data_IF_801100700407
#
_entry.id   IF_801100700407
#
_cell.length_a   1.000
_cell.length_b   1.000
_cell.length_c   1.000
_cell.angle_alpha   90.00
_cell.angle_beta   90.00
_cell.angle_gamma   90.00
#
_symmetry.space_group_name_H-M   'P 1'
#
loop_
_entity.id
_entity.type
_entity.pdbx_description
1 polymer ?
#
# COMPACT_ATOMS: atom_id res chain seq x y z
N UNK A 1 10.25 -0.13 -13.36
CA UNK A 1 9.58 -0.34 -14.63
C UNK A 1 10.49 -0.83 -15.42
N UNK A 2 11.63 -0.41 -15.72
CA UNK A 2 12.44 -0.69 -16.69
C UNK A 2 12.84 -1.70 -16.84
N UNK A 3 13.55 -2.42 -15.18
CA UNK A 3 14.00 -3.82 -15.22
C UNK A 3 12.93 -4.52 -15.79
N UNK A 4 11.94 -4.77 -15.42
CA UNK A 4 10.80 -5.23 -16.09
C UNK A 4 10.79 -5.69 -17.75
N UNK A 5 11.07 -4.02 -18.04
CA UNK A 5 10.84 -4.71 -19.95
C UNK A 5 12.00 -5.37 -20.62
N UNK A 6 13.20 -4.62 -19.41
CA UNK A 6 14.24 -5.29 -20.12
C UNK A 6 14.13 -7.40 -19.78
N UNK A 7 13.76 -7.71 -18.66
CA UNK A 7 13.67 -9.01 -18.48
C UNK A 7 12.62 -9.16 -19.76
N UNK A 8 11.51 -8.91 -19.91
CA UNK A 8 10.99 -9.61 -21.11
C UNK A 8 11.35 -9.24 -22.16
N UNK A 9 12.09 -8.37 -22.87
CA UNK A 9 12.80 -8.42 -24.26
C UNK A 9 13.95 -9.26 -23.86
N UNK A 10 14.60 -9.29 -23.09
CA UNK A 10 15.29 -10.52 -23.02
C UNK A 10 15.22 -12.25 -23.41
N UNK A 11 13.70 -12.38 -23.61
CA UNK A 11 12.72 -13.18 -24.16
C UNK A 11 13.33 -13.48 -26.06
N UNK A 12 13.17 -12.31 -26.51
CA UNK A 12 12.90 -11.82 -27.91
C UNK A 12 14.22 -11.67 -28.50
N UNK A 13 14.75 -12.56 -29.32
CA UNK A 13 15.79 -11.88 -30.11
C UNK A 13 16.03 -10.86 -30.93
N UNK A 14 16.50 -9.90 -30.28
CA UNK A 14 16.47 -8.18 -30.26
C UNK A 14 17.95 -7.66 -29.98
N UNK A 15 18.12 -6.94 -30.23
CA UNK A 15 19.08 -6.15 -30.25
C UNK A 15 18.96 -5.15 -28.78
N UNK A 16 19.43 -4.80 -28.16
CA UNK A 16 19.03 -3.91 -26.82
C UNK A 16 19.93 -3.64 -26.05
N UNK A 17 20.10 -1.89 -26.13
CA UNK A 17 20.85 -0.94 -25.93
C UNK A 17 20.35 -0.27 -23.71
N UNK A 18 20.84 -0.53 -22.71
CA UNK A 18 20.49 0.04 -21.70
C UNK A 18 21.10 1.58 -21.55
N UNK A 19 20.02 2.42 -21.50
CA UNK A 19 20.73 3.58 -20.54
C UNK A 19 20.07 4.03 -19.49
N UNK A 20 20.93 4.52 -18.81
CA UNK A 20 20.42 5.08 -17.24
C UNK A 20 21.54 6.46 -16.71
N UNK A 21 20.80 6.68 -15.90
CA UNK A 21 21.39 8.09 -15.82
C UNK A 21 22.40 7.57 -14.87
N UNK A 22 23.01 6.74 -14.31
CA UNK A 22 24.23 6.11 -13.46
C UNK A 22 24.73 4.91 -14.14
N UNK A 23 25.53 5.23 -14.58
CA UNK A 23 26.51 4.09 -15.59
C UNK A 23 26.28 3.01 -14.24
N UNK A 24 26.86 3.13 -12.97
CA UNK A 24 26.91 1.53 -12.58
C UNK A 24 26.19 0.89 -11.72
N UNK A 25 24.70 1.76 -12.03
CA UNK A 25 23.31 1.05 -11.86
C UNK A 25 22.77 0.48 -13.05
N UNK A 26 23.36 0.76 -13.97
CA UNK A 26 23.00 -0.23 -15.60
C UNK A 26 23.84 -0.95 -15.55
N UNK A 27 25.10 -1.10 -14.91
CA UNK A 27 26.00 -2.48 -14.77
C UNK A 27 26.09 -3.48 -14.02
N UNK A 28 24.86 -3.13 -12.53
CA UNK A 28 24.65 -4.24 -11.47
C UNK A 28 23.31 -4.54 -12.22
N UNK A 29 22.31 -4.01 -12.76
CA UNK A 29 21.20 -4.82 -13.38
C UNK A 29 21.44 -5.73 -14.54
N UNK A 30 22.90 -5.47 -15.53
CA UNK A 30 23.10 -6.82 -16.13
C UNK A 30 23.83 -7.42 -15.29
N UNK A 31 24.54 -7.22 -14.40
CA UNK A 31 25.46 -8.53 -13.45
C UNK A 31 24.30 -9.04 -12.85
N UNK A 32 23.13 -8.58 -12.27
CA UNK A 32 22.49 -9.25 -11.39
C UNK A 32 21.32 -10.25 -12.20
N UNK A 33 21.49 -9.97 -13.79
CA UNK A 33 20.40 -10.74 -14.63
C UNK A 33 21.54 -11.10 -15.09
N UNK A 34 22.64 -11.56 -14.99
CA UNK A 34 23.79 -12.37 -15.65
C UNK A 34 23.70 -12.14 -17.44
N UNK A 35 23.72 -11.18 -17.64
CA UNK A 35 23.84 -10.89 -18.90
C UNK A 35 24.54 -9.74 -19.68
N UNK A 36 25.22 -10.23 -20.65
CA UNK A 36 26.52 -9.73 -21.06
C UNK A 36 26.65 -9.30 -22.77
N UNK A 37 25.28 -9.75 -23.52
CA UNK A 37 24.99 -8.98 -24.82
C UNK A 37 23.80 -7.94 -25.44
N UNK A 38 23.93 -6.78 -23.90
CA UNK A 38 22.90 -6.13 -24.09
C UNK A 38 24.29 -4.81 -23.82
N UNK A 39 24.26 -3.95 -24.53
CA UNK A 39 25.34 -2.73 -24.90
C UNK A 39 24.84 -2.05 -23.75
N UNK A 40 25.95 -0.87 -23.50
CA UNK A 40 25.51 0.37 -22.94
C UNK A 40 25.66 1.53 -23.14
N UNK A 41 24.64 2.32 -23.25
CA UNK A 41 24.80 3.86 -23.78
C UNK A 41 24.90 4.87 -22.91
N UNK A 42 25.28 5.53 -22.55
CA UNK A 42 26.07 6.69 -21.64
C UNK A 42 24.99 7.80 -21.70
N UNK A 43 24.35 7.75 -20.71
CA UNK A 43 23.00 8.92 -20.38
C UNK A 43 23.51 10.42 -21.25
N UNK A 44 24.37 10.97 -20.90
CA UNK A 44 24.84 12.01 -21.49
C UNK A 44 24.80 11.90 -23.25
N UNK A 45 24.70 10.64 -23.54
CA UNK A 45 24.46 10.85 -25.14
C UNK A 45 23.31 10.31 -25.88
N UNK A 46 22.48 10.02 -24.97
CA UNK A 46 21.60 9.84 -25.14
C UNK A 46 20.58 10.76 -26.02
N UNK A 47 20.63 11.88 -26.40
CA UNK A 47 19.73 12.87 -27.09
C UNK A 47 19.97 12.52 -27.96
N UNK A 48 21.39 12.52 -28.73
CA UNK A 48 21.65 12.47 -29.83
C UNK A 48 21.84 10.92 -30.59
N UNK A 49 21.97 10.05 -29.70
CA UNK A 49 21.84 8.64 -30.00
C UNK A 49 20.10 7.93 -30.14
N UNK A 50 19.19 8.37 -29.30
CA UNK A 50 17.79 7.88 -29.16
C UNK A 50 17.18 7.83 -30.55
N UNK A 51 17.16 8.36 -31.52
CA UNK A 51 17.16 8.53 -33.22
C UNK A 51 17.57 6.86 -33.64
N UNK A 52 18.35 5.91 -33.13
CA UNK A 52 19.25 5.03 -34.27
C UNK A 52 18.46 3.79 -33.55
N UNK A 53 17.86 3.91 -32.43
CA UNK A 53 16.36 2.55 -32.33
C UNK A 53 15.16 2.59 -32.90
N UNK A 54 14.34 1.55 -33.23
CA UNK A 54 13.54 1.21 -33.80
C UNK A 54 12.50 1.09 -32.63
N UNK A 55 12.18 1.12 -31.56
CA UNK A 55 11.69 1.43 -30.10
C UNK A 55 12.67 1.87 -29.18
N UNK A 56 11.87 2.76 -28.11
CA UNK A 56 12.71 2.98 -27.18
C UNK A 56 11.68 2.70 -26.22
N UNK A 57 11.79 2.42 -24.82
CA UNK A 57 11.19 2.46 -23.80
C UNK A 57 11.72 3.11 -22.76
N UNK A 58 10.98 4.25 -22.29
CA UNK A 58 11.41 5.34 -21.35
C UNK A 58 11.15 4.72 -20.19
N UNK A 59 11.63 4.89 -18.61
CA UNK A 59 11.31 4.66 -17.73
C UNK A 59 11.48 5.06 -16.83
N UNK A 60 12.31 6.48 -17.15
CA UNK A 60 12.99 7.48 -16.45
C UNK A 60 12.34 8.26 -14.79
N UNK A 61 13.13 8.49 -13.81
CA UNK A 61 12.81 8.85 -12.61
C UNK A 61 13.02 10.42 -13.02
N UNK A 62 12.24 11.61 -12.59
CA UNK A 62 12.60 12.88 -12.42
C UNK A 62 12.02 14.04 -13.46
N UNK A 63 11.28 13.33 -14.27
CA UNK A 63 10.55 14.07 -15.40
C UNK A 63 10.96 14.08 -17.05
N UNK A 64 10.68 15.27 -17.78
CA UNK A 64 11.60 14.66 -19.08
C UNK A 64 12.68 14.66 -19.52
N UNK A 65 12.94 13.87 -20.02
CA UNK A 65 14.50 13.73 -21.03
C UNK A 65 14.91 14.27 -21.70
N UNK A 66 13.75 13.99 -22.87
CA UNK A 66 13.56 14.81 -24.01
C UNK A 66 12.84 15.62 -24.53
N UNK A 67 12.82 17.16 -24.67
CA UNK A 67 11.50 18.05 -24.90
C UNK A 67 11.12 17.70 -26.24
N UNK A 68 9.96 18.49 -27.48
CA UNK A 68 10.30 18.97 -28.08
C UNK A 68 10.89 19.64 -28.73
N UNK A 69 11.67 20.74 -27.62
CA UNK A 69 12.70 21.90 -28.83
C UNK A 69 13.91 20.74 -28.87
N UNK A 70 14.55 20.13 -28.05
CA UNK A 70 15.71 19.08 -28.09
C UNK A 70 15.40 18.46 -29.15
N UNK A 71 14.29 17.69 -29.42
CA UNK A 71 14.01 16.89 -30.82
C UNK A 71 14.43 17.47 -32.32
N UNK A 72 13.39 19.04 -32.12
CA UNK A 72 13.63 19.53 -33.52
C UNK A 72 15.08 20.42 -33.34
N UNK A 73 15.61 20.59 -32.35
CA UNK A 73 17.66 20.70 -32.71
C UNK A 73 17.89 19.89 -33.16
N UNK A 74 17.73 18.33 -32.37
CA UNK A 74 18.69 17.50 -33.32
C UNK A 74 18.59 16.95 -34.85
N UNK A 75 16.99 17.05 -34.87
CA UNK A 75 16.38 17.02 -36.63
C UNK A 75 17.29 17.98 -37.54
N UNK A 76 17.88 18.83 -36.91
CA UNK A 76 17.72 19.97 -37.82
C UNK A 76 19.87 19.44 -37.75
N UNK A 77 20.41 19.49 -36.98
CA UNK A 77 21.69 19.24 -36.47
C UNK A 77 22.25 17.60 -37.22
N UNK A 78 21.39 17.03 -38.26
CA UNK A 78 21.38 15.61 -38.62
C UNK A 78 21.42 14.64 -37.94
N UNK A 79 21.17 14.83 -36.82
CA UNK A 79 21.22 13.10 -35.60
C UNK A 79 20.11 12.56 -36.20
N UNK A 80 18.76 13.32 -36.91
CA UNK A 80 17.25 13.20 -36.92
C UNK A 80 17.05 11.82 -37.88
N UNK A 81 15.45 11.69 -37.56
CA UNK A 81 14.82 10.66 -38.27
C UNK A 81 14.99 10.55 -39.71
N UNK A 82 15.75 9.77 -40.15
CA UNK A 82 16.53 9.35 -42.16
C UNK A 82 15.46 9.16 -42.63
N UNK A 83 14.81 10.05 -43.60
CA UNK A 83 13.48 10.20 -44.68
C UNK A 83 13.25 9.11 -45.11
N UNK A 84 14.43 8.01 -45.13
CA UNK A 84 14.11 6.26 -45.44
C UNK A 84 13.74 5.17 -44.56
N UNK A 85 13.51 5.78 -43.23
CA UNK A 85 13.71 4.78 -42.29
C UNK A 85 12.01 4.45 -42.03
N UNK A 86 12.33 3.28 -41.05
CA UNK A 86 10.91 2.81 -41.38
C UNK A 86 9.90 3.56 -39.72
N UNK A 87 8.78 3.27 -39.29
CA UNK A 87 8.07 4.13 -38.40
C UNK A 87 8.84 3.97 -36.87
N UNK A 88 9.11 4.45 -36.23
CA UNK A 88 9.68 4.51 -34.63
C UNK A 88 8.76 4.94 -34.01
N UNK A 89 8.81 3.90 -32.60
CA UNK A 89 7.72 3.94 -31.41
C UNK A 89 8.79 4.27 -30.63
N UNK A 90 8.19 5.20 -29.52
CA UNK A 90 8.57 5.53 -28.35
C UNK A 90 7.41 5.42 -27.23
N UNK A 91 7.83 4.56 -26.47
CA UNK A 91 7.12 4.20 -25.41
C UNK A 91 7.49 4.88 -23.91
N UNK A 92 6.86 5.66 -22.91
CA UNK A 92 6.81 6.30 -22.43
C UNK A 92 5.97 5.72 -21.43
N UNK A 93 6.54 5.02 -20.41
CA UNK A 93 6.49 4.50 -19.20
C UNK A 93 6.39 5.56 -17.78
N UNK A 94 6.70 6.67 -17.90
CA UNK A 94 6.81 7.30 -16.60
C UNK A 94 5.74 8.18 -16.58
N UNK A 95 6.11 8.35 -14.79
CA UNK A 95 5.28 9.49 -14.48
C UNK A 95 5.52 10.48 -13.31
N UNK A 96 5.88 11.68 -13.51
CA UNK A 96 5.76 12.42 -14.55
C UNK A 96 6.64 11.60 -15.98
N UNK A 97 6.11 12.47 -17.21
CA UNK A 97 6.47 11.85 -18.45
C UNK A 97 7.31 12.12 -18.47
N UNK A 98 7.93 10.83 -19.82
CA UNK A 98 9.83 11.64 -19.78
C UNK A 98 10.14 12.40 -21.31
N UNK A 99 8.93 12.06 -22.23
CA UNK A 99 8.56 12.60 -23.26
C UNK A 99 7.61 14.12 -23.17
N UNK A 100 8.30 15.22 -23.47
CA UNK A 100 7.74 16.22 -23.25
C UNK A 100 6.46 16.87 -24.58
N UNK A 101 6.14 15.83 -25.65
CA UNK A 101 5.55 15.61 -26.86
C UNK A 101 4.89 14.75 -26.64
N UNK A 102 3.63 14.34 -27.57
CA UNK A 102 2.85 13.19 -28.02
C UNK A 102 2.74 13.41 -29.63
N UNK A 103 2.41 11.96 -30.25
CA UNK A 103 1.98 11.92 -31.37
C UNK A 103 2.00 12.81 -32.22
N UNK A 104 0.72 13.23 -31.30
CA UNK A 104 -0.43 14.63 -32.11
C UNK A 104 0.33 15.92 -32.76
N UNK A 105 1.28 16.11 -31.26
CA UNK A 105 2.09 17.70 -31.74
C UNK A 105 3.59 17.53 -32.53
N UNK A 106 4.00 16.19 -32.59
CA UNK A 106 4.71 15.85 -33.34
C UNK A 106 4.39 15.82 -35.08
N UNK A 107 3.05 15.70 -35.59
CA UNK A 107 2.89 15.80 -36.43
C UNK A 107 2.28 17.03 -36.92
N UNK A 108 1.74 17.62 -35.90
CA UNK A 108 1.51 19.28 -36.17
C UNK A 108 3.07 20.22 -36.42
N UNK A 109 4.07 19.54 -36.06
CA UNK A 109 5.30 19.62 -35.81
C UNK A 109 5.97 19.53 -37.65
N UNK A 110 4.99 18.64 -38.04
CA UNK A 110 5.88 17.71 -39.61
C UNK A 110 6.56 16.59 -39.45
N UNK A 111 6.39 16.02 -38.04
CA UNK A 111 6.80 14.40 -37.90
C UNK A 111 6.00 13.83 -37.91
N UNK A 112 6.25 12.59 -39.28
CA UNK A 112 4.89 12.05 -38.94
C UNK A 112 5.75 9.96 -38.82
N UNK A 113 6.92 10.26 -38.73
CA UNK A 113 7.75 9.00 -38.58
C UNK A 113 8.20 8.36 -37.36
N UNK A 114 7.72 9.55 -36.33
CA UNK A 114 7.66 8.98 -34.72
C UNK A 114 6.69 8.63 -34.14
N UNK A 115 6.04 8.12 -33.14
CA UNK A 115 5.21 7.65 -32.44
C UNK A 115 5.65 7.64 -31.14
N UNK A 116 4.59 8.18 -30.13
CA UNK A 116 4.76 8.16 -28.76
C UNK A 116 3.40 7.49 -28.22
N UNK A 117 3.91 6.40 -27.31
CA UNK A 117 2.88 5.70 -26.62
C UNK A 117 2.94 5.72 -24.95
N UNK A 118 2.06 6.19 -24.52
CA UNK A 118 2.16 6.63 -22.62
C UNK A 118 1.51 5.08 -22.52
N UNK A 119 1.73 4.95 -21.04
CA UNK A 119 1.11 4.46 -19.68
C UNK A 119 -0.49 4.39 -20.34
N UNK A 120 -1.38 5.60 -20.19
CA UNK A 120 -2.68 5.23 -20.87
C UNK A 120 -2.95 4.49 -21.61
N UNK A 121 -2.42 4.98 -22.76
CA UNK A 121 -2.77 4.28 -23.94
C UNK A 121 -2.84 3.00 -24.04
N UNK A 122 -1.72 2.11 -23.36
CA UNK A 122 -1.25 0.96 -22.98
C UNK A 122 -2.41 0.16 -22.44
N UNK A 123 -2.87 0.88 -21.48
CA UNK A 123 -4.09 0.53 -19.99
C UNK A 123 -5.40 0.40 -21.46
N UNK A 124 -6.16 0.70 -22.46
CA UNK A 124 -6.87 0.48 -23.31
C UNK A 124 -6.65 -1.16 -24.24
N UNK A 125 -5.07 -1.75 -24.75
CA UNK A 125 -5.49 -2.53 -24.71
C UNK A 125 -5.03 -3.72 -23.90
N UNK A 126 -4.74 -3.51 -22.32
CA UNK A 126 -4.43 -4.27 -21.74
C UNK A 126 -6.49 -4.54 -21.22
N UNK A 127 -6.84 -4.00 -21.63
CA UNK A 127 -8.97 -4.41 -21.32
C UNK A 127 -9.25 -5.53 -22.06
N UNK A 128 -8.54 -5.89 -23.39
CA UNK A 128 -8.60 -6.98 -24.14
C UNK A 128 -8.69 -8.09 -23.52
N UNK A 129 -7.85 -8.53 -22.14
CA UNK A 129 -7.31 -9.45 -21.28
C UNK A 129 -8.52 -9.82 -20.33
N UNK A 130 -9.92 -9.45 -20.22
CA UNK A 130 -10.49 -9.04 -19.30
C UNK A 130 -10.80 -10.88 -18.74
N UNK A 131 -11.51 -11.73 -19.67
CA UNK A 131 -11.67 -12.83 -19.09
C UNK A 131 -11.05 -13.67 -18.24
N UNK A 132 -9.90 -13.58 -18.11
CA UNK A 132 -8.72 -14.29 -17.39
C UNK A 132 -8.52 -13.61 -16.24
N UNK A 133 -8.74 -12.55 -16.10
CA UNK A 133 -9.02 -11.41 -15.03
C UNK A 133 -10.34 -11.59 -14.30
N UNK A 134 -10.97 -12.13 -14.71
CA UNK A 134 -12.50 -11.82 -13.57
C UNK A 134 -12.67 -13.05 -13.03
N UNK A 135 -11.96 -14.27 -13.20
CA UNK A 135 -12.04 -15.11 -12.34
C UNK A 135 -10.65 -14.75 -11.00
N UNK A 136 -9.82 -14.03 -11.24
CA UNK A 136 -8.86 -13.94 -10.40
C UNK A 136 -8.86 -12.45 -9.50
N UNK A 137 -10.09 -11.76 -10.48
CA UNK A 137 -10.30 -10.36 -9.09
C UNK A 137 -11.57 -10.88 -8.27
N UNK A 138 -12.44 -12.23 -8.85
CA UNK A 138 -13.41 -13.08 -8.27
C UNK A 138 -12.70 -13.34 -6.55
N UNK A 139 -11.69 -14.43 -6.82
CA UNK A 139 -10.89 -14.99 -5.82
C UNK A 139 -10.73 -13.71 -4.89
N UNK A 140 -9.43 -12.54 -5.60
CA UNK A 140 -9.00 -11.55 -5.13
C UNK A 140 -10.19 -10.81 -3.52
N UNK A 141 -11.66 -10.77 -4.30
CA UNK A 141 -12.40 -9.92 -4.24
C UNK A 141 -12.80 -11.01 -2.69
N UNK A 142 -12.95 -11.67 -2.43
CA UNK A 142 -13.45 -12.96 -1.22
C UNK A 142 -12.18 -12.97 -0.44
N UNK A 143 -11.14 -12.77 -0.44
CA UNK A 143 -9.67 -12.65 -0.17
C UNK A 143 -10.15 -10.86 0.54
N UNK A 144 -10.44 -9.83 -0.27
CA UNK A 144 -10.43 -8.85 0.33
C UNK A 144 -12.18 -8.64 1.19
N UNK A 145 -13.33 -9.27 0.95
CA UNK A 145 -14.03 -9.42 1.92
C UNK A 145 -13.72 -10.33 3.36
N UNK A 146 -13.19 -11.08 3.08
CA UNK A 146 -12.70 -11.81 4.32
C UNK A 146 -11.88 -10.47 5.33
N UNK A 147 -10.80 -9.84 4.85
CA UNK A 147 -10.04 -9.17 5.83
C UNK A 147 -10.59 -7.90 6.24
N UNK A 148 -12.31 -7.48 5.70
CA UNK A 148 -12.80 -6.02 5.88
C UNK A 148 -13.42 -6.77 6.71
N UNK A 149 -14.38 -8.20 6.88
CA UNK A 149 -14.47 -8.32 8.17
C UNK A 149 -13.87 -8.48 9.43
N UNK A 150 -12.61 -9.52 9.09
CA UNK A 150 -11.74 -9.53 10.50
C UNK A 150 -11.21 -7.98 10.98
N UNK A 151 -10.48 -7.39 9.95
CA UNK A 151 -10.19 -6.19 10.51
C UNK A 151 -11.99 -5.27 11.34
N UNK A 152 -13.18 -5.09 10.83
CA UNK A 152 -14.64 -4.33 11.11
C UNK A 152 -14.78 -5.59 12.96
N UNK A 153 -14.12 -6.61 12.91
CA UNK A 153 -14.70 -7.32 14.95
C UNK A 153 -13.28 -6.77 14.97
N UNK A 154 -12.05 -6.52 14.20
CA UNK A 154 -10.94 -6.05 15.24
C UNK A 154 -10.87 -4.94 15.74
N UNK A 155 -11.30 -3.90 14.80
CA UNK A 155 -12.09 -2.41 15.65
C UNK A 155 -12.53 -2.34 16.67
N UNK A 156 -13.58 -2.93 16.71
CA UNK A 156 -14.86 -3.33 17.65
C UNK A 156 -14.62 -3.35 19.01
N UNK A 157 -13.46 -5.12 18.85
CA UNK A 157 -12.61 -5.24 19.73
C UNK A 157 -11.98 -3.95 20.87
N UNK A 158 -11.45 -3.40 19.96
CA UNK A 158 -10.83 -1.80 20.61
C UNK A 158 -11.41 -1.26 21.54
N UNK A 159 -12.51 -0.62 21.53
CA UNK A 159 -13.62 -0.15 22.15
C UNK A 159 -13.70 -0.62 23.45
N UNK A 160 -13.81 -2.14 23.50
CA UNK A 160 -14.38 -2.62 24.90
C UNK A 160 -12.84 -2.56 26.07
N UNK A 161 -11.90 -2.61 25.27
CA UNK A 161 -10.48 -2.75 26.48
C UNK A 161 -10.45 -1.50 27.18
N UNK A 162 -10.55 -0.48 27.14
CA UNK A 162 -10.75 0.80 27.85
C UNK A 162 -11.76 0.09 29.08
N UNK A 163 -12.95 -0.30 29.01
CA UNK A 163 -14.08 -0.64 29.59
C UNK A 163 -13.52 -1.89 30.60
N UNK A 164 -12.61 -2.66 29.87
CA UNK A 164 -12.35 -3.74 30.72
C UNK A 164 -11.07 -3.32 32.18
N UNK A 165 -10.10 -2.27 30.73
CA UNK A 165 -9.00 -1.78 31.93
C UNK A 165 -9.61 -1.18 33.19
N UNK A 166 -10.08 -0.19 33.06
CA UNK A 166 -11.23 1.00 33.90
C UNK A 166 -11.70 -0.67 35.16
N UNK A 167 -12.69 -1.39 34.54
CA UNK A 167 -13.22 -2.15 35.76
C UNK A 167 -12.29 -2.85 36.19
N UNK A 168 -10.69 -3.68 36.03
CA UNK A 168 -10.21 -4.21 36.75
C UNK A 168 -9.22 -3.50 37.67
N UNK A 169 -8.97 -2.23 36.91
CA UNK A 169 -8.30 -1.25 37.99
C UNK A 169 -8.89 -0.81 39.42
N UNK A 170 -10.37 -0.45 38.80
CA UNK A 170 -11.26 -0.55 40.08
C UNK A 170 -11.32 -1.52 41.17
N UNK A 171 -11.26 -3.01 40.58
CA UNK A 171 -11.03 -3.87 41.61
C UNK A 171 -10.00 -3.84 42.04
N UNK A 172 -9.17 -4.02 41.75
CA UNK A 172 -7.32 -3.06 42.01
C UNK A 172 -7.17 -2.87 43.03
N UNK A 173 -8.11 -1.24 43.28
CA UNK A 173 -7.71 -0.05 43.50
C UNK A 173 -9.04 -0.22 45.08
N UNK A 174 -10.19 -0.94 44.85
CA UNK A 174 -10.39 -1.66 45.90
C UNK A 174 -10.44 -2.31 47.17
N UNK A 175 -9.69 -3.39 46.41
CA UNK A 175 -8.60 -4.49 47.14
C UNK A 175 -7.64 -4.11 47.85
N UNK A 176 -6.73 -3.06 47.72
CA UNK A 176 -5.68 -2.26 48.03
C UNK A 176 -6.25 -1.08 49.31
N UNK A 177 -7.25 -0.75 48.64
CA UNK A 177 -8.06 0.01 50.03
C UNK A 177 -8.25 -0.67 51.39
N UNK A 178 -9.11 -1.74 51.08
CA UNK A 178 -9.28 -2.47 52.38
C UNK A 178 -8.42 -3.18 52.43
N UNK A 179 -7.52 -4.12 51.96
CA UNK A 179 -6.17 -4.17 52.91
C UNK A 179 -5.52 -3.35 53.27
N UNK A 180 -5.28 -2.22 53.22
CA UNK A 180 -4.58 -1.48 53.80
C UNK A 180 -5.54 -0.70 55.07
N UNK A 181 -7.21 -0.91 55.21
CA UNK A 181 -7.84 -0.44 56.04
C UNK A 181 -7.84 -1.71 57.47
N UNK A 182 -7.93 -2.60 56.88
CA UNK A 182 -7.74 -4.14 57.62
C UNK A 182 -6.54 -4.02 58.45
N UNK A 183 -5.67 -4.12 57.82
CA UNK A 183 -4.08 -3.13 58.62
C UNK A 183 -3.89 -2.35 59.67
N UNK A 184 -4.73 -1.50 59.27
CA UNK A 184 -4.94 -0.46 59.96
C UNK A 184 -5.68 -0.76 61.39
N UNK A 185 -6.66 -1.19 60.87
CA UNK A 185 -7.63 -1.88 62.03
C UNK A 185 -6.93 -3.09 62.91
N UNK A 186 -5.71 -3.46 62.43
CA UNK A 186 -4.97 -4.85 63.19
C UNK A 186 -5.78 -6.21 63.11
N UNK A 187 -6.67 -6.38 62.12
CA UNK A 187 -7.26 -7.32 61.65
C UNK A 187 -6.10 -8.58 60.41
N UNK A 188 -5.20 -7.63 60.19
CA UNK A 188 -4.45 -8.35 59.58
C UNK A 188 -3.12 -7.80 59.55
N UNK A 189 -1.99 -8.61 60.09
CA UNK A 189 -0.87 -8.41 60.25
C UNK A 189 0.19 -7.81 59.03
N UNK A 190 0.88 -6.56 59.36
CA UNK A 190 1.73 -5.34 58.06
C UNK A 190 2.69 -6.63 57.27
N UNK A 191 3.07 -7.57 58.06
CA UNK A 191 4.08 -8.62 57.75
C UNK A 191 3.37 -9.27 56.44
N UNK A 192 1.78 -9.62 56.25
CA UNK A 192 1.58 -10.82 55.64
C UNK A 192 0.70 -9.58 54.47
N UNK A 193 1.04 -8.53 54.33
CA UNK A 193 0.13 -7.68 53.47
C UNK A 193 0.75 -7.76 51.75
N UNK A 194 2.19 -8.43 51.68
CA UNK A 194 2.15 -9.09 50.18
C UNK A 194 1.17 -10.07 49.50
N UNK A 195 1.35 -11.31 50.62
CA UNK A 195 0.70 -12.31 50.34
C UNK A 195 -1.34 -12.05 50.20
N UNK A 196 -1.27 -11.38 51.08
CA UNK A 196 -2.77 -11.03 50.84
C UNK A 196 -3.46 -10.29 49.58
N UNK A 197 -2.45 -8.86 49.18
CA UNK A 197 -2.03 -8.68 48.16
C UNK A 197 -2.19 -9.73 47.27
N UNK A 198 -1.60 -10.17 47.14
CA UNK A 198 -1.06 -11.61 45.81
C UNK A 198 -3.09 -12.45 45.96
N UNK A 199 -3.76 -12.74 47.16
CA UNK A 199 -4.46 -13.27 46.92
C UNK A 199 -5.95 -12.70 46.64
N UNK A 200 -5.75 -12.03 46.70
CA UNK A 200 -7.31 -10.56 46.43
C UNK A 200 -6.43 -10.46 44.86
N UNK A 201 -5.55 -10.08 44.33
CA UNK A 201 -5.36 -9.69 43.01
C UNK A 201 -6.10 -11.52 42.43
N UNK A 202 -5.53 -12.91 43.06
CA UNK A 202 -6.11 -14.09 42.12
C UNK A 202 -7.16 -14.12 42.05
N UNK A 203 -7.93 -13.63 43.21
CA UNK A 203 -9.67 -13.44 43.59
C UNK A 203 -10.23 -12.73 42.71
N UNK A 204 -9.67 -11.77 42.50
CA UNK A 204 -10.37 -10.51 41.06
C UNK A 204 -9.87 -10.98 39.92
N UNK A 205 -9.26 -11.71 39.80
CA UNK A 205 -8.36 -12.30 38.18
C UNK A 205 -9.51 -13.44 38.19
N UNK A 206 -9.82 -14.09 39.43
CA UNK A 206 -11.02 -15.15 38.65
C UNK A 206 -12.54 -14.82 38.57
N UNK A 207 -12.72 -13.74 39.25
CA UNK A 207 -13.68 -13.41 39.47
C UNK A 207 -13.91 -12.69 38.10
N UNK A 208 -13.27 -11.45 37.96
CA UNK A 208 -13.16 -10.95 36.56
C UNK A 208 -13.10 -11.72 35.22
N UNK A 209 -12.59 -12.99 35.22
CA UNK A 209 -12.40 -13.76 33.91
C UNK A 209 -13.27 -14.21 32.84
N UNK A 210 -14.82 -14.50 33.66
CA UNK A 210 -16.03 -14.50 32.75
C UNK A 210 -16.65 -13.27 32.33
N UNK A 211 -16.64 -11.91 32.96
CA UNK A 211 -17.02 -10.81 32.44
C UNK A 211 -16.40 -10.47 31.41
N UNK A 212 -14.99 -10.53 31.22
CA UNK A 212 -14.11 -10.17 30.43
C UNK A 212 -13.89 -10.93 29.34
N UNK A 213 -14.37 -12.12 29.05
CA UNK A 213 -14.41 -12.81 27.74
C UNK A 213 -15.61 -12.24 27.53
N UNK A 214 -16.71 -12.11 28.05
CA UNK A 214 -18.30 -11.62 27.37
C UNK A 214 -18.10 -10.65 27.53
N UNK A 215 -17.46 -9.18 27.75
CA UNK A 215 -17.24 -8.51 27.18
C UNK A 215 -16.42 -8.22 25.88
N UNK A 216 -15.87 -8.68 25.86
CA UNK A 216 -15.17 -9.12 24.44
C UNK A 216 -16.44 -9.52 23.22
N UNK A 217 -16.76 -10.46 23.67
CA UNK A 217 -17.19 -11.56 23.00
C UNK A 217 -18.96 -10.32 22.10
N UNK A 218 -18.96 -9.37 23.41
CA UNK A 218 -20.30 -9.26 23.15
C UNK A 218 -19.61 -7.31 22.02
N UNK A 219 -18.35 -7.14 21.92
CA UNK A 219 -17.93 -6.57 21.40
C UNK A 219 -17.92 -6.57 20.09
N UNK A 220 -18.20 -8.15 19.58
CA UNK A 220 -18.09 -8.59 18.25
C UNK A 220 -19.91 -8.51 17.34
N UNK A 221 -20.29 -8.19 18.30
CA UNK A 221 -21.98 -8.61 18.52
C UNK A 221 -22.72 -7.16 17.82
N UNK A 222 -23.44 -6.98 16.36
CA UNK A 222 -23.73 -5.83 16.33
C UNK A 222 -24.86 -5.30 17.64
N UNK A 223 -25.80 -6.24 17.83
CA UNK A 223 -26.87 -5.79 18.59
C UNK A 223 -26.58 -5.73 20.00
N UNK A 224 -25.01 -5.75 20.42
CA UNK A 224 -24.82 -5.26 21.84
C UNK A 224 -24.49 -4.34 22.65
N UNK A 225 -24.34 -3.16 21.58
CA UNK A 225 -23.42 -1.84 21.94
C UNK A 225 -24.49 -0.79 22.71
N UNK A 226 -25.62 -0.84 23.37
CA UNK A 226 -26.68 -0.45 23.90
C UNK A 226 -26.41 -1.28 25.51
N UNK A 227 -26.10 -2.47 25.78
CA UNK A 227 -25.64 -2.85 26.58
C UNK A 227 -24.41 -2.71 27.13
N UNK A 228 -22.92 -2.72 26.37
CA UNK A 228 -21.75 -2.13 26.49
C UNK A 228 -21.73 -0.68 27.15
N UNK A 229 -22.50 0.05 26.30
CA UNK A 229 -22.79 1.62 27.06
C UNK A 229 -23.63 1.70 28.41
N UNK A 230 -24.35 0.63 28.64
CA UNK A 230 -25.00 0.60 29.99
C UNK A 230 -23.81 -0.15 30.99
N UNK A 231 -23.25 -0.45 30.52
CA UNK A 231 -21.88 -1.29 31.30
C UNK A 231 -20.75 -0.70 31.58
N UNK A 232 -20.65 0.85 30.50
CA UNK A 232 -19.73 1.94 30.74
C UNK A 232 -19.90 2.87 31.39
N UNK A 233 -21.54 3.17 31.59
CA UNK A 233 -22.20 4.20 32.35
C UNK A 233 -22.00 3.56 33.83
N UNK A 234 -22.13 2.31 34.55
CA UNK A 234 -21.70 1.59 35.17
C UNK A 234 -20.49 1.77 36.26
N UNK A 235 -19.73 1.57 35.31
CA UNK A 235 -17.96 1.52 35.54
C UNK A 235 -17.78 3.14 35.55
N UNK A 236 -18.48 3.99 35.22
CA UNK A 236 -18.16 5.27 35.19
C UNK A 236 -16.58 5.65 34.16
N UNK A 237 -17.03 5.14 33.35
CA UNK A 237 -16.00 5.59 31.89
C UNK A 237 -17.06 6.43 30.96
N UNK A 238 -16.18 7.86 31.21
CA UNK A 238 -16.69 8.83 31.13
C UNK A 238 -16.04 9.09 29.23
N UNK A 239 -15.41 8.51 29.08
CA UNK A 239 -14.45 7.87 27.34
C UNK A 239 -15.80 7.74 26.72
N UNK A 240 -16.81 8.79 26.17
CA UNK A 240 -17.52 7.51 25.31
C UNK A 240 -16.94 6.70 24.57
N UNK A 241 -17.19 5.34 24.89
CA UNK A 241 -17.01 3.84 23.93
C UNK A 241 -16.93 4.34 22.34
N UNK A 242 -15.88 4.54 21.70
CA UNK A 242 -16.58 4.77 20.63
C UNK A 242 -16.79 3.33 19.52
N UNK A 243 -17.70 2.70 19.96
CA UNK A 243 -18.84 1.60 19.15
C UNK A 243 -18.88 2.26 17.89
N UNK A 244 -19.24 2.13 16.99
CA UNK A 244 -19.59 2.74 15.79
C UNK A 244 -20.08 4.10 15.55
N UNK A 245 -18.14 4.28 15.55
CA UNK A 245 -18.01 5.62 14.25
C UNK A 245 -17.31 5.17 12.78
N UNK A 246 -18.27 3.95 12.69
CA UNK A 246 -17.05 3.25 11.17
C UNK A 246 -18.24 2.12 10.68
N UNK A 247 -19.84 2.73 10.51
CA UNK A 247 -20.17 1.83 10.00
C UNK A 247 -20.00 2.20 8.54
N UNK A 248 -19.49 1.18 7.93
CA UNK A 248 -19.72 1.12 6.65
C UNK A 248 -21.15 1.01 5.55
N UNK A 249 -21.52 2.12 5.67
CA UNK A 249 -22.79 2.28 5.22
C UNK A 249 -22.98 1.93 3.80
N UNK A 250 -22.48 0.33 3.26
CA UNK A 250 -22.98 -0.05 2.08
C UNK A 250 -24.72 -0.25 2.25
N UNK A 251 -25.23 0.79 1.93
CA UNK A 251 -26.88 0.12 1.78
C UNK A 251 -26.95 -1.05 0.82
N UNK A 252 -27.48 -2.20 0.73
CA UNK A 252 -28.11 -2.83 -0.15
C UNK A 252 -29.23 -2.30 -0.83
N UNK A 253 -29.36 -1.54 -1.62
CA UNK A 253 -30.19 -0.79 -2.63
C UNK A 253 -29.64 -1.97 -3.35
N UNK A 254 -30.63 -3.10 -3.35
CA UNK A 254 -31.36 -3.75 -4.64
C UNK A 254 -31.81 -4.72 -4.43
N UNK A 255 -33.20 -4.03 -4.18
CA UNK A 255 -34.06 -5.55 -4.35
C UNK A 255 -35.11 -4.34 -5.71
#
# INVERSE_FOLDING_TARGET
MGVLCLKHLLKHSVHLTLCNRTHANAQKILDDLGVHHVELLDFSLLQENIYKYDIVLSAVAGGAILTQDMLLMNLKQGHGLNKNIQKKIFFDLSIPRNFSFDTNSLKDSGIYNLEVIGVDDLKIKAQQHIHLREESAREAMGIVGKFTLDFSHWLSSLGVDPLIKTMRTQAKQASLKEINRAIKKGFIPEALRDNVTKLAHSIFNEFLHAPTIKLKSMAEDENSDAILESIANLFGTQDRILLNRYKCEYDNETK
#
